data_IF_446700576669
#
_entry.id   IF_446700576669
#
_cell.length_a   1.000
_cell.length_b   1.000
_cell.length_c   1.000
_cell.angle_alpha   90.00
_cell.angle_beta   90.00
_cell.angle_gamma   90.00
#
_symmetry.space_group_name_H-M   'P 1'
#
loop_
_entity.id
_entity.type
_entity.pdbx_description
1 polymer ?
#
# COMPACT_ATOMS: atom_id res chain seq x y z
N UNK A 1 -26.73 29.86 52.20
CA UNK A 1 -26.77 29.65 50.51
C UNK A 1 -25.43 28.93 50.34
N UNK A 2 -25.49 27.53 50.98
CA UNK A 2 -25.99 26.54 48.99
C UNK A 2 -24.59 26.80 48.56
N UNK A 3 -23.63 25.96 48.29
CA UNK A 3 -23.93 24.56 48.30
C UNK A 3 -22.33 23.53 48.96
N UNK A 4 -22.74 22.37 49.07
CA UNK A 4 -21.97 21.23 49.01
C UNK A 4 -20.71 21.32 48.67
N UNK A 5 -19.23 20.93 49.21
CA UNK A 5 -18.59 19.74 48.78
C UNK A 5 -18.64 18.92 49.36
N UNK A 6 -19.07 17.61 48.91
CA UNK A 6 -18.39 16.21 49.16
C UNK A 6 -18.02 15.33 48.42
N UNK A 7 -16.71 14.71 49.18
CA UNK A 7 -15.74 13.93 48.19
C UNK A 7 -16.68 12.39 48.87
N UNK A 8 -16.83 11.19 47.73
CA UNK A 8 -16.95 10.12 47.96
C UNK A 8 -15.66 9.17 48.11
N UNK A 9 -15.59 9.16 49.29
CA UNK A 9 -14.24 7.36 49.90
C UNK A 9 -15.49 6.52 49.44
N UNK A 10 -14.49 5.62 48.56
CA UNK A 10 -14.99 4.00 49.00
C UNK A 10 -14.47 3.18 50.47
N UNK A 11 -15.61 2.22 50.71
CA UNK A 11 -15.63 1.40 52.33
C UNK A 11 -16.24 0.41 51.48
N UNK A 12 -15.60 -0.71 51.36
CA UNK A 12 -15.57 -2.38 50.97
C UNK A 12 -16.41 -2.56 52.85
N UNK A 13 -17.11 -3.59 53.09
CA UNK A 13 -17.24 -4.48 53.76
C UNK A 13 -18.54 -5.65 53.57
N UNK A 14 -17.86 -6.96 53.81
CA UNK A 14 -18.59 -8.33 53.22
C UNK A 14 -20.06 -8.61 54.39
N UNK A 15 -20.51 -9.50 53.74
CA UNK A 15 -21.15 -10.85 54.76
C UNK A 15 -22.71 -11.67 54.08
N UNK A 16 -22.68 -12.47 53.68
CA UNK A 16 -23.46 -13.96 54.07
C UNK A 16 -25.20 -13.59 54.02
N UNK A 17 -24.95 -14.33 54.01
CA UNK A 17 -26.74 -15.29 54.03
C UNK A 17 -27.22 -16.11 53.07
N UNK A 18 -27.61 -17.28 53.77
CA UNK A 18 -27.84 -18.42 52.52
C UNK A 18 -29.13 -18.86 53.09
N UNK A 19 -29.78 -19.65 52.34
CA UNK A 19 -30.91 -20.86 52.05
C UNK A 19 -31.89 -19.84 51.23
N UNK A 20 -32.88 -21.02 50.69
CA UNK A 20 -33.33 -22.57 50.24
C UNK A 20 -33.56 -22.56 48.68
N UNK A 21 -33.65 -23.90 48.11
CA UNK A 21 -34.21 -24.33 47.68
C UNK A 21 -36.02 -24.48 47.42
N UNK A 22 -36.83 -24.34 46.09
CA UNK A 22 -38.09 -25.02 46.03
C UNK A 22 -38.30 -25.77 44.48
N UNK A 23 -38.15 -26.54 43.76
CA UNK A 23 -38.72 -27.32 42.89
C UNK A 23 -40.55 -27.12 42.19
N UNK A 24 -41.02 -26.60 41.22
CA UNK A 24 -41.76 -27.40 40.75
C UNK A 24 -41.51 -27.07 39.40
N UNK A 25 -41.69 -27.52 37.85
CA UNK A 25 -41.70 -27.67 36.67
C UNK A 25 -42.57 -27.47 36.31
N UNK A 26 -42.98 -26.70 34.69
CA UNK A 26 -43.40 -26.84 33.66
C UNK A 26 -42.99 -26.12 32.61
N UNK A 27 -43.02 -26.50 31.30
CA UNK A 27 -43.26 -26.10 30.07
C UNK A 27 -44.29 -26.31 29.39
N UNK A 28 -44.66 -25.34 28.29
CA UNK A 28 -43.55 -24.73 27.20
C UNK A 28 -44.46 -23.72 26.84
N UNK A 29 -44.85 -23.08 25.34
CA UNK A 29 -44.19 -23.18 24.46
C UNK A 29 -43.23 -22.53 23.56
N UNK A 30 -42.98 -22.94 21.91
CA UNK A 30 -42.25 -22.09 21.12
C UNK A 30 -43.29 -21.96 20.43
N UNK A 31 -43.32 -20.30 19.81
CA UNK A 31 -43.89 -20.34 18.22
C UNK A 31 -43.44 -18.71 18.14
N UNK A 32 -42.54 -18.32 17.24
CA UNK A 32 -42.70 -16.82 17.12
C UNK A 32 -42.16 -17.53 15.04
N UNK A 33 -43.58 -17.21 14.52
CA UNK A 33 -43.36 -17.26 13.24
C UNK A 33 -42.79 -15.95 12.89
N UNK A 34 -41.93 -15.82 12.64
CA UNK A 34 -41.24 -14.25 11.20
C UNK A 34 -42.32 -14.05 9.72
N UNK A 35 -42.49 -15.28 9.61
CA UNK A 35 -43.55 -15.18 8.06
C UNK A 35 -44.39 -14.09 7.41
N UNK A 36 -44.31 -12.95 8.51
CA UNK A 36 -45.41 -11.76 8.10
C UNK A 36 -45.07 -10.27 8.22
N UNK A 37 -43.70 -10.23 8.18
CA UNK A 37 -42.53 -9.06 8.15
C UNK A 37 -42.57 -8.86 6.55
N UNK A 38 -42.79 -9.25 5.54
CA UNK A 38 -42.04 -9.79 4.13
C UNK A 38 -42.80 -8.90 3.18
N UNK A 39 -43.81 -8.66 3.54
CA UNK A 39 -44.78 -7.77 2.25
C UNK A 39 -44.63 -6.39 2.89
N UNK A 40 -43.91 -5.51 1.85
CA UNK A 40 -43.51 -3.83 1.96
C UNK A 40 -42.58 -3.40 2.84
N UNK A 41 -41.32 -3.17 1.89
CA UNK A 41 -40.88 -2.02 1.93
C UNK A 41 -39.67 -2.33 1.12
N UNK A 42 -39.95 -2.03 -0.30
CA UNK A 42 -38.83 -1.55 -1.15
C UNK A 42 -38.70 -0.75 -2.07
N UNK A 43 -37.33 -0.18 -1.11
CA UNK A 43 -36.35 1.34 -1.97
C UNK A 43 -35.18 1.38 -0.57
N UNK A 44 -33.98 0.81 -1.39
CA UNK A 44 -32.64 0.90 -1.65
C UNK A 44 -31.67 1.15 -0.26
N UNK A 45 -31.18 0.59 0.31
CA UNK A 45 -30.15 1.01 1.46
C UNK A 45 -29.22 -0.06 0.76
N UNK A 46 -27.64 0.48 0.43
CA UNK A 46 -26.64 -0.84 -0.08
C UNK A 46 -25.65 -0.72 1.50
N UNK A 47 -26.43 -1.35 2.32
CA UNK A 47 -24.89 -2.68 2.80
C UNK A 47 -24.18 -3.41 2.03
N UNK A 48 -22.92 -3.73 2.50
CA UNK A 48 -22.17 -4.31 1.44
C UNK A 48 -23.22 -5.77 1.09
N UNK A 49 -23.33 -5.77 -0.12
CA UNK A 49 -24.13 -7.03 -1.07
C UNK A 49 -23.27 -8.17 -0.76
N UNK A 50 -23.56 -9.12 -0.19
CA UNK A 50 -23.52 -10.91 -0.50
C UNK A 50 -24.40 -11.15 -1.54
N UNK A 51 -23.92 -12.37 -2.48
CA UNK A 51 -24.46 -12.44 -3.72
C UNK A 51 -25.99 -13.16 -3.46
N UNK A 52 -26.78 -12.80 -3.90
CA UNK A 52 -28.36 -13.57 -4.01
C UNK A 52 -28.03 -14.62 -3.85
N UNK A 53 -28.61 -15.21 -2.78
CA UNK A 53 -28.47 -16.44 -2.52
C UNK A 53 -30.09 -17.53 -2.89
N UNK A 54 -29.43 -18.38 -4.12
CA UNK A 54 -30.88 -19.11 -4.85
C UNK A 54 -31.11 -20.05 -3.52
N UNK A 55 -32.35 -20.33 -3.05
CA UNK A 55 -32.41 -21.73 -2.07
C UNK A 55 -31.69 -22.79 -2.17
N UNK A 56 -31.21 -23.31 -3.01
CA UNK A 56 -30.56 -24.65 -3.93
C UNK A 56 -28.62 -24.22 -3.35
N UNK A 57 -28.68 -23.19 -2.72
CA UNK A 57 -27.17 -22.62 -2.36
C UNK A 57 -27.44 -22.95 -0.79
N UNK A 58 -28.44 -22.34 -0.08
CA UNK A 58 -28.58 -22.78 1.62
C UNK A 58 -28.60 -24.11 2.01
N UNK A 59 -29.13 -25.20 0.95
CA UNK A 59 -29.31 -26.22 1.16
C UNK A 59 -27.93 -26.55 1.25
N UNK A 60 -27.06 -26.40 0.09
CA UNK A 60 -25.89 -27.08 0.01
C UNK A 60 -24.97 -26.85 1.17
N UNK A 61 -25.19 -25.32 1.57
CA UNK A 61 -24.27 -24.60 2.79
C UNK A 61 -24.82 -25.79 4.39
N UNK A 62 -26.10 -25.71 4.20
CA UNK A 62 -25.89 -26.83 5.45
C UNK A 62 -25.67 -28.13 5.48
N UNK A 63 -25.80 -28.58 4.47
CA UNK A 63 -25.04 -30.27 3.81
C UNK A 63 -23.68 -29.82 4.27
N UNK A 64 -22.80 -28.72 3.66
CA UNK A 64 -21.56 -28.55 4.40
C UNK A 64 -21.48 -28.23 5.70
N UNK A 65 -22.31 -27.63 6.38
CA UNK A 65 -22.20 -27.40 7.85
C UNK A 65 -22.46 -28.53 8.58
N UNK A 66 -23.38 -29.67 8.05
CA UNK A 66 -23.72 -31.07 9.30
C UNK A 66 -22.07 -31.96 8.60
N UNK A 67 -21.23 -32.08 8.52
CA UNK A 67 -19.86 -32.50 8.18
C UNK A 67 -19.50 -32.33 8.90
N UNK A 68 -18.89 -33.22 9.61
CA UNK A 68 -17.74 -33.80 10.73
C UNK A 68 -16.51 -33.12 9.73
N UNK A 69 -15.60 -31.91 10.34
CA UNK A 69 -14.47 -31.26 9.30
C UNK A 69 -13.46 -33.05 9.17
N UNK A 70 -14.08 -33.24 7.97
CA UNK A 70 -12.91 -33.82 7.20
C UNK A 70 -11.73 -33.70 6.87
N UNK A 71 -10.57 -34.11 7.69
CA UNK A 71 -9.24 -34.26 7.49
C UNK A 71 -9.02 -34.40 5.76
N UNK A 72 -9.31 -33.52 5.00
CA UNK A 72 -8.29 -33.29 4.15
C UNK A 72 -7.24 -34.59 4.14
N UNK A 73 -6.97 -35.87 2.90
CA UNK A 73 -6.12 -36.22 3.20
C UNK A 73 -4.67 -35.55 2.76
N UNK A 74 -3.27 -34.93 3.65
CA UNK A 74 -2.42 -34.47 3.22
C UNK A 74 -1.79 -34.66 1.83
N UNK A 75 -2.15 -33.01 1.21
CA UNK A 75 -1.67 -32.72 0.03
C UNK A 75 -0.53 -33.26 -0.32
N UNK A 76 0.02 -34.66 -1.24
CA UNK A 76 0.73 -34.99 -1.50
C UNK A 76 1.06 -33.63 -3.04
N UNK A 77 1.96 -33.04 -2.56
CA UNK A 77 2.92 -32.08 -3.41
C UNK A 77 4.02 -32.73 -4.07
N UNK A 78 4.22 -32.72 -5.21
CA UNK A 78 5.11 -33.06 -6.02
C UNK A 78 6.54 -32.92 -5.23
N UNK A 79 7.45 -33.73 -5.31
CA UNK A 79 8.63 -33.54 -4.25
C UNK A 79 9.34 -32.82 -4.74
N UNK A 80 9.50 -31.95 -6.28
CA UNK A 80 9.91 -30.90 -6.55
C UNK A 80 9.03 -29.48 -6.52
N UNK A 81 8.12 -29.76 -5.78
CA UNK A 81 7.05 -28.47 -5.80
C UNK A 81 8.10 -27.32 -4.69
N UNK A 82 7.50 -25.95 -5.63
CA UNK A 82 7.97 -24.55 -5.24
C UNK A 82 7.51 -24.46 -3.79
N UNK A 83 8.06 -23.73 -2.61
CA UNK A 83 7.22 -23.29 -1.64
C UNK A 83 7.56 -21.65 -1.77
N UNK A 84 5.99 -20.98 -1.30
CA UNK A 84 6.09 -19.75 -0.81
C UNK A 84 5.27 -19.91 0.44
N UNK A 85 5.55 -19.02 1.25
CA UNK A 85 5.22 -17.94 2.03
C UNK A 85 4.26 -17.02 1.67
N UNK A 86 2.98 -16.81 2.04
CA UNK A 86 2.13 -15.63 1.70
C UNK A 86 1.87 -15.11 3.60
N UNK A 87 2.50 -13.68 3.57
CA UNK A 87 2.20 -13.35 4.88
C UNK A 87 0.79 -12.82 4.60
N UNK A 88 0.02 -13.47 5.29
CA UNK A 88 -1.36 -12.35 5.15
C UNK A 88 -2.79 -12.81 5.93
N UNK A 89 -3.62 -12.28 6.25
CA UNK A 89 -4.78 -13.05 7.17
C UNK A 89 -5.54 -14.15 6.77
N UNK A 90 -6.28 -14.94 7.60
CA UNK A 90 -6.92 -16.09 7.10
C UNK A 90 -8.40 -16.22 6.19
N UNK A 91 -8.78 -15.04 6.02
CA UNK A 91 -9.63 -14.70 5.62
C UNK A 91 -9.74 -14.56 4.04
N UNK A 92 -8.77 -14.65 3.39
CA UNK A 92 -9.11 -15.21 1.68
C UNK A 92 -7.49 -16.58 2.08
N UNK A 93 -8.26 -17.82 1.36
CA UNK A 93 -7.29 -18.85 1.08
C UNK A 93 -6.71 -18.29 -0.23
N UNK A 94 -5.31 -18.10 -0.17
CA UNK A 94 -4.64 -18.20 -1.27
C UNK A 94 -4.44 -19.16 -2.27
N UNK A 95 -4.20 -19.89 -1.77
CA UNK A 95 -3.89 -21.40 -2.75
C UNK A 95 -4.97 -21.30 -3.51
N UNK A 96 -6.27 -21.42 -3.37
CA UNK A 96 -7.13 -21.40 -4.78
C UNK A 96 -6.58 -20.81 -5.87
N UNK A 97 -6.34 -19.90 -5.72
CA UNK A 97 -5.54 -19.23 -6.99
C UNK A 97 -4.66 -19.70 -8.07
N UNK A 98 -3.91 -20.56 -7.01
CA UNK A 98 -2.59 -21.34 -7.57
C UNK A 98 -2.95 -22.55 -8.17
N UNK A 99 -4.17 -23.38 -7.36
CA UNK A 99 -4.85 -24.46 -8.04
C UNK A 99 -5.13 -24.18 -9.42
N UNK A 100 -5.58 -23.54 -10.05
CA UNK A 100 -6.41 -23.19 -11.08
C UNK A 100 -5.59 -22.93 -12.14
N UNK A 101 -4.02 -22.74 -12.36
CA UNK A 101 -2.85 -22.68 -13.17
C UNK A 101 -2.62 -23.54 -13.52
N UNK A 102 -3.06 -24.57 -13.70
CA UNK A 102 -2.37 -26.01 -13.64
C UNK A 102 -0.93 -26.42 -13.59
N UNK A 103 -0.58 -25.41 -12.79
CA UNK A 103 1.18 -25.61 -12.07
C UNK A 103 0.87 -26.48 -10.82
N UNK A 104 1.01 -27.67 -10.84
CA UNK A 104 0.82 -28.76 -9.30
C UNK A 104 2.25 -28.63 -8.84
N UNK A 105 3.33 -27.21 -8.93
CA UNK A 105 4.35 -27.48 -8.45
C UNK A 105 4.95 -25.92 -7.52
N UNK A 106 3.60 -25.93 -6.84
CA UNK A 106 3.40 -24.62 -6.21
C UNK A 106 3.16 -24.68 -4.56
N UNK A 107 4.00 -24.97 -3.76
CA UNK A 107 2.94 -24.96 -2.25
C UNK A 107 2.89 -23.94 -2.06
N UNK A 108 1.53 -23.34 -1.18
CA UNK A 108 1.09 -22.23 -0.76
C UNK A 108 1.30 -22.55 0.87
N UNK A 109 2.39 -21.75 1.32
CA UNK A 109 2.24 -21.82 2.72
C UNK A 109 1.71 -20.06 3.62
N UNK A 110 0.49 -20.28 4.22
CA UNK A 110 -0.14 -18.78 4.68
C UNK A 110 -0.15 -18.67 6.55
N UNK A 111 0.59 -17.60 6.73
CA UNK A 111 0.40 -17.47 8.31
C UNK A 111 0.68 -15.68 8.13
N UNK A 112 0.45 -15.16 9.24
CA UNK A 112 0.34 -13.60 9.54
C UNK A 112 1.51 -13.63 10.55
N UNK A 113 2.45 -12.16 10.74
CA UNK A 113 3.28 -12.06 11.12
C UNK A 113 3.44 -12.19 13.31
N UNK A 114 2.26 -12.46 13.39
CA UNK A 114 2.13 -13.06 14.71
C UNK A 114 2.48 -14.62 15.07
N UNK A 115 2.25 -15.54 14.03
CA UNK A 115 2.50 -17.09 13.65
C UNK A 115 3.83 -17.06 13.21
N UNK A 116 4.25 -15.92 12.83
CA UNK A 116 5.55 -16.70 11.96
C UNK A 116 6.94 -16.20 12.67
N UNK A 117 7.83 -17.42 12.76
CA UNK A 117 9.09 -17.05 13.30
C UNK A 117 9.75 -17.30 12.27
N UNK A 118 11.28 -16.77 12.26
CA UNK A 118 12.47 -17.06 11.80
C UNK A 118 13.76 -17.39 12.08
N UNK A 119 14.41 -18.54 11.67
CA UNK A 119 15.61 -18.64 12.01
C UNK A 119 16.87 -18.64 10.53
N UNK A 120 17.35 -17.66 10.57
CA UNK A 120 18.15 -16.81 9.60
C UNK A 120 19.98 -17.42 10.21
N UNK A 121 20.37 -18.04 9.66
CA UNK A 121 21.61 -17.94 8.99
C UNK A 121 22.27 -17.33 8.01
N UNK A 122 23.62 -17.50 7.69
CA UNK A 122 24.34 -17.02 6.70
C UNK A 122 24.31 -17.71 5.01
N UNK A 123 23.52 -18.61 5.48
CA UNK A 123 23.23 -20.05 3.99
C UNK A 123 21.99 -20.56 3.93
N UNK A 124 21.30 -20.18 4.98
CA UNK A 124 19.70 -20.69 5.08
C UNK A 124 18.76 -20.12 6.01
N UNK A 125 17.82 -20.35 5.67
CA UNK A 125 16.86 -19.55 6.45
C UNK A 125 15.21 -20.62 6.57
N UNK A 126 15.34 -20.67 7.86
CA UNK A 126 14.16 -21.98 8.26
C UNK A 126 12.78 -20.63 8.65
N UNK A 127 11.54 -21.12 8.34
CA UNK A 127 10.51 -20.32 8.31
C UNK A 127 9.55 -21.47 9.22
N UNK A 128 9.64 -21.07 10.58
CA UNK A 128 8.19 -21.73 11.38
C UNK A 128 7.03 -21.30 11.62
N UNK A 129 5.86 -22.15 11.31
CA UNK A 129 4.71 -21.39 11.30
C UNK A 129 3.99 -21.64 12.11
N UNK A 130 3.60 -21.30 13.44
CA UNK A 130 2.89 -21.63 14.56
C UNK A 130 1.19 -22.12 14.15
N UNK A 131 0.74 -23.37 14.56
CA UNK A 131 -0.18 -23.67 14.17
C UNK A 131 -1.20 -23.51 15.33
N UNK A 132 -2.64 -23.55 15.39
CA UNK A 132 -3.35 -23.30 16.52
C UNK A 132 -3.57 -24.33 17.42
N UNK A 133 -2.71 -25.41 17.05
CA UNK A 133 -3.27 -26.99 17.63
C UNK A 133 -1.76 -27.34 18.68
N UNK A 134 -1.20 -25.64 18.85
CA UNK A 134 0.24 -25.98 19.45
C UNK A 134 1.51 -27.03 18.72
N UNK A 135 1.03 -27.39 17.45
CA UNK A 135 2.25 -27.95 16.59
C UNK A 135 2.50 -26.64 15.83
N UNK A 136 4.13 -26.94 15.26
CA UNK A 136 4.97 -25.64 14.92
C UNK A 136 5.29 -26.74 13.37
N UNK A 137 5.22 -25.80 12.04
CA UNK A 137 5.89 -26.64 11.00
C UNK A 137 7.07 -25.66 10.58
N UNK A 138 8.06 -26.35 10.53
CA UNK A 138 9.18 -25.79 9.76
C UNK A 138 9.25 -26.15 8.36
N UNK A 139 10.12 -25.28 7.84
CA UNK A 139 9.95 -25.31 5.81
C UNK A 139 11.23 -24.02 5.86
N UNK A 140 11.55 -24.81 4.51
CA UNK A 140 12.40 -24.26 3.44
C UNK A 140 11.60 -23.32 2.66
N UNK A 141 11.55 -22.11 2.70
CA UNK A 141 10.71 -21.31 1.33
C UNK A 141 11.04 -20.97 0.24
N UNK A 142 11.03 -20.56 -1.01
CA UNK A 142 11.50 -20.31 -2.33
C UNK A 142 10.93 -18.80 -2.44
N UNK A 143 10.09 -17.88 -2.44
CA UNK A 143 9.77 -17.05 -2.34
C UNK A 143 8.53 -16.24 -1.22
N UNK A 144 8.77 -15.22 -0.68
CA UNK A 144 7.64 -14.64 0.03
C UNK A 144 6.84 -13.73 0.10
N UNK A 145 6.15 -13.30 0.66
CA UNK A 145 4.85 -11.97 -0.19
C UNK A 145 4.37 -11.38 1.16
N UNK A 146 4.14 -10.05 1.23
CA UNK A 146 3.25 -9.41 2.02
C UNK A 146 2.05 -9.48 1.47
N UNK A 147 0.90 -10.06 2.30
CA UNK A 147 -0.28 -9.35 1.37
C UNK A 147 -0.92 -8.23 2.02
N UNK A 148 -1.87 -8.24 1.30
CA UNK A 148 -2.64 -6.67 1.54
C UNK A 148 -3.01 -6.72 2.92
N UNK A 149 -3.48 -7.65 3.74
CA UNK A 149 -4.56 -7.49 4.95
C UNK A 149 -3.67 -7.86 6.00
N UNK A 150 -2.16 -8.48 6.14
CA UNK A 150 -1.31 -9.17 6.77
C UNK A 150 -1.88 -8.69 8.55
N UNK A 151 -0.60 -8.67 9.17
CA UNK A 151 -0.95 -8.03 10.60
C UNK A 151 0.55 -7.36 11.13
N UNK A 152 0.98 -6.06 10.99
CA UNK A 152 2.23 -5.65 11.63
C UNK A 152 2.63 -5.92 13.27
N UNK A 153 3.83 -6.41 13.07
CA UNK A 153 3.93 -6.44 15.12
C UNK A 153 5.18 -6.02 15.16
N UNK A 154 5.83 -5.50 16.02
CA UNK A 154 6.69 -4.93 16.69
C UNK A 154 7.77 -5.59 16.07
N UNK A 155 8.15 -6.67 15.42
CA UNK A 155 9.19 -7.44 14.98
C UNK A 155 9.26 -7.74 13.69
N UNK A 156 7.94 -7.37 12.81
CA UNK A 156 7.51 -7.63 11.60
C UNK A 156 8.78 -6.46 10.61
N UNK A 157 9.17 -5.61 11.02
CA UNK A 157 10.19 -5.16 10.14
C UNK A 157 11.96 -6.02 10.10
N UNK A 158 11.99 -6.89 11.37
CA UNK A 158 12.85 -7.63 11.48
C UNK A 158 12.88 -8.62 11.15
N UNK A 159 11.98 -9.33 10.46
CA UNK A 159 11.35 -10.53 10.37
C UNK A 159 11.65 -9.99 8.76
N UNK A 160 11.20 -9.08 8.23
CA UNK A 160 11.04 -9.17 6.51
C UNK A 160 12.62 -8.64 6.04
N UNK A 161 13.49 -8.54 7.00
CA UNK A 161 14.57 -7.90 6.87
C UNK A 161 16.15 -8.92 6.84
N UNK A 162 15.15 -10.40 7.71
CA UNK A 162 15.63 -11.36 7.62
C UNK A 162 15.69 -11.95 6.94
N UNK A 163 14.58 -12.42 6.03
CA UNK A 163 14.26 -12.91 5.18
C UNK A 163 14.74 -12.77 3.68
N UNK A 164 15.09 -10.96 3.34
CA UNK A 164 15.72 -10.23 2.83
C UNK A 164 17.26 -10.49 2.44
N UNK A 165 17.76 -10.56 3.80
CA UNK A 165 19.61 -11.07 3.83
C UNK A 165 19.40 -12.34 3.78
N UNK A 166 18.54 -13.12 3.96
CA UNK A 166 18.48 -14.61 3.55
C UNK A 166 18.82 -14.77 1.99
N UNK A 167 18.32 -13.72 1.22
CA UNK A 167 18.81 -13.49 -0.45
C UNK A 167 17.25 -14.63 -0.82
N UNK A 168 16.08 -14.10 0.06
CA UNK A 168 15.05 -14.77 -0.20
C UNK A 168 13.70 -14.12 -1.60
N UNK A 169 13.63 -14.59 -2.28
CA UNK A 169 12.60 -13.36 -3.69
C UNK A 169 11.32 -13.28 -3.09
N UNK A 170 11.07 -12.26 -3.36
CA UNK A 170 10.27 -11.43 -2.79
C UNK A 170 9.26 -11.00 -4.04
N UNK A 171 8.13 -10.59 -3.82
CA UNK A 171 7.08 -9.99 -4.51
C UNK A 171 6.83 -8.55 -3.74
N UNK A 172 6.98 -7.35 -4.13
CA UNK A 172 7.78 -7.01 -4.75
C UNK A 172 9.11 -7.09 -4.53
N UNK A 173 10.44 -6.72 -5.16
CA UNK A 173 11.63 -6.92 -4.84
C UNK A 173 12.34 -6.22 -3.79
N UNK A 174 13.26 -7.09 -2.76
CA UNK A 174 13.44 -6.84 -1.55
C UNK A 174 14.21 -5.35 -1.73
N UNK A 175 14.60 -4.75 -2.67
CA UNK A 175 14.82 -2.87 -2.46
C UNK A 175 13.50 -2.31 -2.26
N UNK A 176 12.56 -2.34 -2.78
CA UNK A 176 11.45 -1.46 -3.03
C UNK A 176 10.75 -2.20 -1.50
N UNK A 177 10.57 -3.41 -1.26
CA UNK A 177 10.13 -3.70 0.54
C UNK A 177 10.91 -2.46 1.40
N UNK A 178 12.04 -3.03 1.47
CA UNK A 178 13.23 -1.73 2.57
C UNK A 178 12.64 -0.35 2.22
N UNK A 179 12.45 -0.23 0.83
CA UNK A 179 11.85 1.32 0.87
C UNK A 179 10.72 1.82 1.86
N UNK A 180 9.52 0.67 1.24
CA UNK A 180 8.31 1.07 1.92
C UNK A 180 8.34 0.64 3.69
N UNK A 181 9.15 -0.14 4.33
CA UNK A 181 9.10 -0.30 5.72
C UNK A 181 9.83 1.41 6.46
N UNK A 182 10.11 2.34 5.32
CA UNK A 182 10.25 3.57 5.98
C UNK A 182 9.56 4.93 5.56
N UNK A 183 7.86 4.12 5.09
CA UNK A 183 7.16 5.13 4.21
C UNK A 183 7.48 6.77 4.49
N UNK A 184 7.68 7.27 5.45
CA UNK A 184 7.75 8.61 5.63
C UNK A 184 9.29 9.37 5.14
N UNK A 185 10.32 8.56 4.96
CA UNK A 185 11.52 9.06 4.20
C UNK A 185 11.46 8.44 2.81
N UNK A 186 10.76 7.58 2.49
CA UNK A 186 10.25 7.48 1.00
C UNK A 186 9.67 8.34 0.71
N UNK A 187 8.71 9.10 1.24
CA UNK A 187 7.60 10.26 0.58
C UNK A 187 8.86 11.41 0.57
N UNK A 188 9.59 11.72 1.51
CA UNK A 188 10.29 13.19 1.70
C UNK A 188 11.67 13.08 0.19
N UNK A 189 11.96 11.27 0.04
CA UNK A 189 12.78 11.40 -1.22
C UNK A 189 11.99 11.59 -2.34
N UNK A 190 10.48 10.67 -2.51
CA UNK A 190 10.11 11.20 -3.73
C UNK A 190 9.57 12.80 -4.08
N UNK A 191 9.01 13.40 -2.79
CA UNK A 191 8.97 14.50 -2.85
C UNK A 191 9.84 15.95 -3.47
N UNK A 192 11.06 15.59 -3.36
CA UNK A 192 12.29 16.08 -4.09
C UNK A 192 12.59 15.57 -5.11
N UNK A 193 12.17 14.48 -5.89
CA UNK A 193 12.18 14.27 -7.28
C UNK A 193 11.40 15.05 -8.13
N UNK A 194 12.06 15.19 -9.14
CA UNK A 194 11.29 15.77 -10.65
C UNK A 194 10.95 14.78 -11.86
N UNK A 195 9.78 14.88 -12.34
CA UNK A 195 9.19 14.40 -13.64
C UNK A 195 9.93 14.88 -14.47
N UNK A 196 10.24 13.69 -15.46
CA UNK A 196 10.30 14.51 -17.01
C UNK A 196 9.99 15.98 -17.55
N UNK A 197 8.95 16.06 -17.37
CA UNK A 197 8.12 17.50 -17.73
C UNK A 197 9.09 18.78 -16.37
N UNK A 198 9.79 18.45 -15.85
CA UNK A 198 10.32 19.09 -14.48
C UNK A 198 9.54 19.61 -13.77
N UNK A 199 8.40 18.99 -13.64
CA UNK A 199 7.37 19.45 -12.45
C UNK A 199 7.35 18.05 -11.10
N UNK A 200 6.59 18.51 -10.31
CA UNK A 200 6.74 17.41 -8.78
C UNK A 200 5.69 16.99 -8.81
N UNK A 201 5.57 15.63 -8.36
CA UNK A 201 4.48 15.31 -7.90
C UNK A 201 3.74 16.15 -6.40
N UNK A 202 2.61 16.12 -6.61
CA UNK A 202 2.41 17.07 -5.24
C UNK A 202 1.79 16.15 -4.29
N UNK A 203 2.82 15.84 -3.37
CA UNK A 203 3.06 15.12 -2.30
C UNK A 203 1.89 15.80 -0.91
N UNK A 204 1.09 15.18 -0.23
CA UNK A 204 0.90 16.19 0.88
C UNK A 204 2.11 16.93 1.71
N UNK A 205 2.39 17.81 2.27
CA UNK A 205 3.25 18.15 2.77
C UNK A 205 3.32 17.47 4.33
N UNK A 206 3.98 16.88 5.33
CA UNK A 206 3.85 16.06 6.32
C UNK A 206 5.35 16.83 6.78
N UNK A 207 5.36 16.53 8.50
CA UNK A 207 6.09 16.20 9.82
C UNK A 207 6.16 15.11 10.04
N UNK A 208 6.82 14.24 10.04
CA UNK A 208 7.85 13.29 10.70
C UNK A 208 8.55 13.23 11.87
N UNK A 209 7.98 12.80 12.59
CA UNK A 209 8.67 12.69 14.34
C UNK A 209 8.86 10.38 14.19
N UNK A 210 10.55 9.90 13.86
CA UNK A 210 10.65 8.61 13.75
C UNK A 210 10.76 8.93 15.42
N UNK A 211 10.96 9.06 16.54
CA UNK A 211 10.69 9.41 17.42
C UNK A 211 10.16 10.34 18.24
N UNK A 212 9.11 9.97 18.88
CA UNK A 212 7.78 11.29 19.77
C UNK A 212 8.75 11.88 20.72
N UNK A 213 8.69 13.00 20.93
CA UNK A 213 8.57 13.44 22.26
C UNK A 213 7.86 14.57 22.75
N UNK A 214 7.37 15.53 21.66
CA UNK A 214 6.68 16.74 21.64
C UNK A 214 6.18 17.44 20.46
N UNK A 215 5.37 17.92 19.91
CA UNK A 215 5.07 18.51 18.76
C UNK A 215 6.01 19.84 18.96
N UNK A 216 6.07 20.59 17.42
CA UNK A 216 6.52 21.89 17.70
C UNK A 216 5.18 22.28 17.71
N UNK A 217 5.54 23.82 18.14
CA UNK A 217 4.14 24.36 18.35
C UNK A 217 4.15 24.83 16.50
N UNK A 218 2.48 24.96 16.60
CA UNK A 218 1.68 25.39 15.59
C UNK A 218 0.54 25.98 15.70
N UNK A 219 0.61 27.07 14.58
CA UNK A 219 -1.02 28.15 14.56
C UNK A 219 -2.05 27.79 13.71
N UNK A 220 -1.36 26.10 12.57
CA UNK A 220 -2.42 26.31 11.65
C UNK A 220 -3.25 25.16 11.75
N UNK A 221 -4.19 25.17 12.26
CA UNK A 221 -5.37 24.49 12.45
C UNK A 221 -6.04 24.09 11.20
N UNK A 222 -7.14 23.13 11.32
CA UNK A 222 -6.73 21.84 11.42
C UNK A 222 -5.52 20.79 10.74
N UNK A 223 -5.04 20.16 11.71
CA UNK A 223 -3.99 18.87 11.45
C UNK A 223 -4.58 17.79 11.76
N UNK A 224 -4.13 17.18 10.78
CA UNK A 224 -3.84 15.39 10.56
C UNK A 224 -2.95 14.58 11.64
N UNK A 225 -3.31 14.10 12.66
CA UNK A 225 -1.48 14.28 12.86
C UNK A 225 -2.25 11.79 13.22
N UNK A 226 -0.85 10.91 13.11
CA UNK A 226 -0.63 9.49 12.43
C UNK A 226 -0.21 9.06 13.54
N UNK A 227 0.02 8.34 14.45
CA UNK A 227 0.31 7.74 15.08
C UNK A 227 0.72 5.98 15.38
N UNK A 228 2.14 5.36 15.26
CA UNK A 228 2.52 4.62 14.31
C UNK A 228 1.79 3.71 12.99
N UNK A 229 1.86 3.03 12.66
CA UNK A 229 1.81 2.03 11.41
C UNK A 229 0.62 1.95 11.14
N UNK A 230 -0.42 2.24 11.37
CA UNK A 230 -1.84 1.98 11.78
C UNK A 230 -2.52 1.67 10.57
N UNK A 231 -2.98 0.54 10.53
CA UNK A 231 -3.98 0.33 8.78
C UNK A 231 -5.75 1.18 9.17
N UNK A 232 -6.06 1.11 8.21
CA UNK A 232 -7.61 1.38 7.77
C UNK A 232 -7.80 3.02 8.69
N UNK A 233 -7.10 3.52 8.96
CA UNK A 233 -7.24 4.90 9.66
C UNK A 233 -7.16 4.93 10.86
N UNK A 234 -7.10 4.03 11.47
CA UNK A 234 -6.80 3.62 13.34
C UNK A 234 -5.49 4.65 13.23
N UNK A 235 -5.17 5.32 14.72
CA UNK A 235 -3.86 6.01 14.94
C UNK A 235 -4.25 7.71 14.22
N UNK A 236 -4.84 7.92 13.36
CA UNK A 236 -5.37 8.99 12.30
C UNK A 236 -6.08 9.87 13.14
N UNK A 237 -5.67 11.50 14.13
CA UNK A 237 -6.59 11.83 14.82
C UNK A 237 -6.48 13.38 14.03
N UNK A 238 -7.97 14.21 13.97
CA UNK A 238 -7.89 15.06 13.35
C UNK A 238 -8.09 16.23 14.52
N UNK A 239 -6.85 17.23 14.52
CA UNK A 239 -7.03 17.87 15.66
C UNK A 239 -7.06 19.42 15.23
N UNK A 240 -8.25 20.48 15.90
CA UNK A 240 -8.44 21.28 15.49
C UNK A 240 -7.88 22.58 16.35
N UNK A 241 -7.37 22.70 17.24
CA UNK A 241 -6.86 23.29 18.28
C UNK A 241 -5.55 22.84 18.64
N UNK A 242 -4.92 23.78 19.11
CA UNK A 242 -3.40 24.00 20.24
C UNK A 242 -3.58 22.99 21.63
N UNK A 243 -5.01 23.23 22.07
CA UNK A 243 -5.70 22.54 23.15
C UNK A 243 -5.58 20.98 22.62
N UNK A 244 -5.93 20.59 21.96
CA UNK A 244 -6.84 18.98 21.44
C UNK A 244 -5.14 18.34 20.97
N UNK A 245 -4.03 19.56 20.74
CA UNK A 245 -2.53 19.23 19.86
C UNK A 245 -2.25 18.52 21.76
N UNK A 246 -1.89 19.48 22.85
CA UNK A 246 -1.44 19.16 24.11
C UNK A 246 -1.62 18.16 24.58
N UNK A 247 -2.93 17.87 24.95
CA UNK A 247 -3.83 16.90 25.42
C UNK A 247 -3.64 15.61 24.72
N UNK A 248 -3.54 15.34 23.07
CA UNK A 248 -2.40 14.49 22.33
C UNK A 248 -1.13 14.17 22.34
N UNK A 249 -0.50 15.04 23.11
CA UNK A 249 0.96 15.29 23.12
C UNK A 249 1.14 14.59 24.38
N UNK A 250 0.04 14.65 25.57
CA UNK A 250 0.49 13.59 26.69
C UNK A 250 -0.21 12.37 26.81
N UNK A 251 -1.16 12.03 25.67
CA UNK A 251 -1.61 10.67 25.38
C UNK A 251 -0.69 9.69 24.90
N UNK A 252 0.13 10.66 23.74
CA UNK A 252 1.33 9.71 23.01
C UNK A 252 2.38 9.63 23.75
N UNK A 253 2.51 10.53 24.78
CA UNK A 253 3.80 9.96 25.47
C UNK A 253 3.91 8.95 26.30
N UNK A 254 2.56 8.80 27.06
CA UNK A 254 2.36 7.61 27.93
C UNK A 254 2.23 6.50 27.20
N UNK A 255 1.54 6.34 25.96
CA UNK A 255 1.08 5.15 25.44
C UNK A 255 2.08 4.72 24.15
N UNK A 256 2.63 5.50 23.54
CA UNK A 256 3.28 5.00 22.37
C UNK A 256 4.09 6.05 21.98
N UNK A 257 5.23 5.88 23.33
CA UNK A 257 6.49 6.53 23.48
C UNK A 257 7.18 6.24 22.36
N UNK A 258 7.24 4.79 21.79
CA UNK A 258 7.86 4.24 20.58
C UNK A 258 7.63 4.24 19.47
N UNK A 259 6.33 4.72 18.88
CA UNK A 259 5.49 4.82 17.74
C UNK A 259 6.42 6.14 17.11
N UNK A 260 6.52 6.25 15.77
CA UNK A 260 6.60 7.09 14.57
C UNK A 260 5.24 8.01 14.74
N UNK A 261 5.43 9.18 15.01
CA UNK A 261 4.37 10.54 14.76
C UNK A 261 4.35 10.70 13.30
N UNK A 262 3.33 11.10 12.19
CA UNK A 262 3.37 11.69 11.44
C UNK A 262 2.14 13.16 11.36
N UNK A 263 2.43 14.04 11.20
CA UNK A 263 1.79 15.39 10.81
C UNK A 263 1.74 16.31 9.69
N UNK A 264 0.05 15.69 9.00
CA UNK A 264 -0.07 16.40 7.83
C UNK A 264 -0.72 17.70 8.40
N UNK A 265 -1.14 18.61 7.02
CA UNK A 265 -2.30 19.27 7.07
C UNK A 265 -3.88 18.84 6.70
N UNK A 266 -4.98 19.45 7.38
CA UNK A 266 -6.07 18.77 7.30
C UNK A 266 -6.20 18.99 5.79
N UNK A 267 -7.28 18.09 4.76
CA UNK A 267 -7.58 18.47 3.72
C UNK A 267 -8.97 18.31 3.95
N UNK A 268 -9.74 19.74 3.60
CA UNK A 268 -11.28 19.57 2.87
C UNK A 268 -11.14 18.78 1.40
N UNK A 269 -11.62 17.77 1.67
CA UNK A 269 -11.58 16.59 0.53
C UNK A 269 -13.10 16.89 -0.18
N UNK A 270 -13.51 16.35 -1.39
CA UNK A 270 -14.75 16.69 -2.14
C UNK A 270 -14.80 14.43 -2.29
N UNK A 271 -13.56 13.93 -3.01
CA UNK A 271 -13.48 13.06 -3.12
C UNK A 271 -12.08 12.43 -2.89
N UNK A 272 -11.51 11.10 -2.67
CA UNK A 272 -10.01 10.46 -2.97
C UNK A 272 -10.22 9.92 -4.49
N UNK A 273 -9.11 9.50 -4.67
CA UNK A 273 -8.70 8.87 -5.94
C UNK A 273 -8.12 7.72 -5.11
N UNK A 274 -7.60 6.50 -5.51
CA UNK A 274 -6.96 5.22 -5.64
C UNK A 274 -6.74 4.88 -6.81
N UNK A 275 -5.20 4.98 -7.06
CA UNK A 275 -5.02 4.05 -8.17
C UNK A 275 -3.74 3.15 -8.10
N UNK A 276 -3.88 1.97 -8.63
CA UNK A 276 -3.29 0.63 -8.34
C UNK A 276 -2.81 0.46 -9.66
N UNK A 277 -1.64 -0.34 -9.70
CA UNK A 277 -0.92 -1.12 -10.65
C UNK A 277 -0.31 -2.55 -10.18
N UNK A 278 -1.01 -3.54 -11.00
CA UNK A 278 -0.69 -5.12 -10.50
C UNK A 278 -0.12 -5.42 -12.16
N UNK A 279 1.35 -5.27 -12.12
CA UNK A 279 2.09 -6.22 -13.54
C UNK A 279 2.61 -5.30 -13.92
N UNK A 280 1.38 -5.12 -15.16
CA UNK A 280 1.04 -4.22 -16.56
C UNK A 280 -0.61 -3.41 -16.66
N UNK A 281 -1.45 -4.02 -15.32
CA UNK A 281 -2.41 -3.36 -15.47
C UNK A 281 -2.49 -2.11 -14.63
N UNK A 282 -3.20 -1.16 -14.89
CA UNK A 282 -3.34 0.05 -14.28
C UNK A 282 -4.95 -0.12 -14.17
N UNK A 283 -5.46 0.23 -12.84
CA UNK A 283 -7.06 0.42 -12.57
C UNK A 283 -6.84 2.21 -11.56
N UNK A 284 -8.27 2.73 -11.97
CA UNK A 284 -8.46 4.16 -11.20
C UNK A 284 -9.79 3.72 -10.35
N UNK A 285 -9.76 4.16 -8.97
CA UNK A 285 -10.89 3.97 -8.38
C UNK A 285 -11.15 5.30 -7.57
N UNK A 286 -12.30 6.18 -7.51
CA UNK A 286 -13.06 7.31 -7.04
C UNK A 286 -13.91 6.08 -5.84
N UNK A 287 -13.52 7.18 -4.85
CA UNK A 287 -14.24 7.17 -3.56
C UNK A 287 -14.33 8.59 -3.10
N UNK A 288 -16.11 8.12 -2.87
CA UNK A 288 -16.35 9.63 -2.04
C UNK A 288 -17.41 8.93 -0.86
N UNK A 289 -17.13 9.35 0.34
CA UNK A 289 -17.94 9.32 1.36
C UNK A 289 -18.97 10.01 1.69
N UNK A 290 -20.07 8.83 1.84
CA UNK A 290 -21.32 9.05 1.82
C UNK A 290 -21.94 10.21 3.41
N UNK A 291 -21.17 9.73 4.20
CA UNK A 291 -21.32 10.34 5.59
C UNK A 291 -20.69 11.52 5.86
N UNK A 292 -20.56 12.78 6.26
CA UNK A 292 -20.17 13.92 6.86
C UNK A 292 -18.27 13.78 7.51
N UNK A 293 -18.18 12.63 7.17
CA UNK A 293 -17.25 12.09 8.10
C UNK A 293 -15.86 12.76 7.73
N UNK A 294 -15.19 12.88 8.00
CA UNK A 294 -13.19 13.91 7.84
C UNK A 294 -12.53 12.35 6.44
N UNK A 295 -12.52 11.54 7.45
CA UNK A 295 -12.25 9.99 7.00
C UNK A 295 -13.06 9.74 5.90
N UNK A 296 -12.55 9.31 4.40
CA UNK A 296 -13.94 8.72 3.69
C UNK A 296 -13.81 7.33 3.56
N UNK A 297 -12.55 6.44 4.51
CA UNK A 297 -12.95 5.04 4.54
C UNK A 297 -12.92 4.38 5.93
N UNK A 298 -13.62 5.53 6.60
CA UNK A 298 -14.39 5.15 8.15
C UNK A 298 -15.68 5.14 8.02
N UNK A 299 -16.32 5.32 7.07
CA UNK A 299 -17.78 4.89 6.83
C UNK A 299 -17.98 4.25 5.53
N UNK A 300 -19.67 4.29 5.60
CA UNK A 300 -20.10 4.20 3.61
C UNK A 300 -20.04 5.14 3.02
N UNK A 301 -19.52 4.56 2.33
CA UNK A 301 -18.51 5.37 0.47
C UNK A 301 -18.90 4.74 -0.56
N UNK A 302 -19.14 5.49 -1.71
CA UNK A 302 -19.28 5.06 -2.73
C UNK A 302 -17.98 4.93 -3.91
N UNK A 303 -17.68 3.57 -4.28
CA UNK A 303 -16.45 3.48 -5.03
C UNK A 303 -16.90 3.04 -6.27
N UNK A 304 -16.61 3.67 -7.26
CA UNK A 304 -16.68 4.01 -8.55
C UNK A 304 -15.20 3.80 -9.55
N UNK A 305 -14.76 2.19 -10.30
CA UNK A 305 -13.61 2.53 -11.29
C UNK A 305 -14.08 3.33 -12.20
N UNK A 306 -13.08 4.29 -12.45
CA UNK A 306 -12.61 5.30 -13.28
C UNK A 306 -12.05 5.17 -14.45
N UNK A 307 -12.10 5.71 -15.25
CA UNK A 307 -10.57 5.59 -16.31
C UNK A 307 -9.65 6.39 -16.00
N UNK A 308 -8.73 5.64 -16.28
CA UNK A 308 -7.42 6.00 -15.93
C UNK A 308 -7.08 7.33 -16.38
N UNK A 309 -6.71 8.23 -15.77
CA UNK A 309 -6.05 9.73 -15.82
C UNK A 309 -4.72 9.55 -15.79
N UNK A 310 -3.87 10.17 -17.32
CA UNK A 310 -2.99 10.15 -17.44
C UNK A 310 -1.48 10.66 -16.84
N UNK A 311 -2.02 11.70 -15.93
CA UNK A 311 -1.23 12.26 -15.07
C UNK A 311 -0.98 11.47 -13.46
N UNK A 312 -1.64 11.00 -13.03
CA UNK A 312 -1.86 9.76 -11.95
C UNK A 312 -1.30 8.73 -12.68
N UNK A 313 -1.61 8.65 -13.45
CA UNK A 313 -0.60 7.16 -14.36
C UNK A 313 1.18 7.52 -14.37
N UNK A 314 1.05 8.66 -14.41
CA UNK A 314 2.45 9.24 -15.09
C UNK A 314 3.09 9.18 -13.07
N UNK A 315 2.49 9.75 -12.05
CA UNK A 315 2.96 9.73 -11.35
C UNK A 315 3.32 8.50 -9.91
N UNK A 316 2.52 7.33 -10.43
CA UNK A 316 2.34 5.70 -9.97
C UNK A 316 3.88 5.49 -11.20
N UNK A 317 3.93 5.70 -11.94
CA UNK A 317 5.08 5.40 -12.91
C UNK A 317 6.32 5.64 -12.59
N UNK A 318 6.11 7.15 -12.26
CA UNK A 318 7.96 7.54 -11.93
C UNK A 318 7.95 6.91 -10.22
N UNK A 319 7.01 7.06 -9.44
CA UNK A 319 7.12 6.40 -8.16
C UNK A 319 7.80 4.97 -8.29
N UNK A 320 6.75 3.86 -9.47
CA UNK A 320 7.37 2.67 -9.46
C UNK A 320 8.75 2.42 -10.01
N UNK A 321 9.47 3.32 -10.91
CA UNK A 321 10.57 3.62 -11.31
C UNK A 321 11.58 3.87 -10.38
N UNK A 322 11.27 4.92 -9.70
CA UNK A 322 12.42 5.12 -8.09
C UNK A 322 12.53 4.20 -7.02
N UNK A 323 11.72 3.63 -7.10
CA UNK A 323 11.76 2.38 -6.35
C UNK A 323 12.26 0.86 -6.96
N UNK A 324 13.14 1.06 -8.40
CA UNK A 324 13.66 0.29 -9.26
C UNK A 324 12.96 -0.71 -9.84
N UNK A 325 11.38 -0.02 -9.78
CA UNK A 325 10.54 -1.04 -11.19
C UNK A 325 9.39 -1.77 -10.22
N UNK A 326 8.70 -1.24 -9.20
CA UNK A 326 7.80 -2.15 -8.79
C UNK A 326 6.75 -2.82 -9.64
N UNK A 327 6.46 -3.89 -9.57
CA UNK A 327 5.51 -4.75 -9.81
C UNK A 327 4.04 -4.18 -9.56
N UNK A 328 3.72 -4.02 -7.89
CA UNK A 328 2.65 -4.23 -7.42
C UNK A 328 3.14 -2.45 -6.46
N UNK A 329 2.19 -1.52 -7.24
CA UNK A 329 1.88 -0.51 -6.29
C UNK A 329 0.54 0.43 -6.25
N UNK A 330 0.45 1.01 -5.34
CA UNK A 330 -0.85 1.92 -5.44
C UNK A 330 -0.33 3.02 -4.62
N UNK A 331 -1.06 4.19 -5.04
CA UNK A 331 -1.37 5.67 -5.01
C UNK A 331 -2.57 6.09 -4.22
N UNK A 332 -2.64 6.81 -3.06
CA UNK A 332 -3.95 7.59 -2.78
C UNK A 332 -3.97 8.97 -2.87
N UNK A 333 -4.98 9.89 -3.50
CA UNK A 333 -4.71 10.77 -3.63
C UNK A 333 -6.24 11.93 -3.16
N UNK A 334 -5.76 12.93 -2.42
CA UNK A 334 -6.87 13.65 -2.15
C UNK A 334 -7.10 14.59 -3.30
N UNK A 335 -8.35 14.81 -3.67
CA UNK A 335 -9.12 15.90 -4.03
C UNK A 335 -10.00 17.05 -3.08
N UNK A 336 -9.30 18.15 -3.13
CA UNK A 336 -9.77 18.96 -2.54
C UNK A 336 -11.02 19.65 -2.96
N UNK A 337 -12.01 20.40 -2.04
CA UNK A 337 -13.15 21.29 -2.46
C UNK A 337 -12.69 22.12 -3.63
N UNK A 338 -11.58 22.85 -3.57
CA UNK A 338 -10.88 23.55 -4.32
C UNK A 338 -10.47 22.98 -5.51
N UNK A 339 -10.22 21.71 -5.97
CA UNK A 339 -9.59 21.52 -6.82
C UNK A 339 -8.15 20.83 -6.44
N UNK A 340 -7.74 21.42 -5.81
CA UNK A 340 -6.12 20.65 -5.88
C UNK A 340 -6.21 19.11 -5.42
N UNK A 341 -5.62 18.35 -5.94
CA UNK A 341 -4.91 17.26 -6.12
C UNK A 341 -3.21 16.83 -4.77
N UNK A 342 -3.73 15.70 -4.06
CA UNK A 342 -2.15 15.78 -3.03
C UNK A 342 -2.47 14.12 -2.73
N UNK A 343 -0.71 13.60 -3.48
CA UNK A 343 -0.87 12.43 -2.84
C UNK A 343 -0.31 12.54 -1.74
N UNK A 344 -1.05 11.47 -1.08
CA UNK A 344 -1.03 11.21 0.56
C UNK A 344 -0.75 10.15 1.00
N UNK A 345 -0.82 9.22 -0.19
CA UNK A 345 -0.28 7.47 0.54
C UNK A 345 0.11 6.84 -0.78
N UNK A 346 1.40 5.93 -0.54
CA UNK A 346 1.99 5.25 -1.40
C UNK A 346 2.09 3.67 -0.72
N UNK A 347 1.64 2.93 -1.58
CA UNK A 347 1.82 1.24 -0.98
C UNK A 347 1.84 0.33 -1.19
N UNK A 348 3.09 -0.38 -1.34
CA UNK A 348 3.06 -2.02 -1.96
C UNK A 348 2.62 -2.77 -1.60
N UNK A 349 1.61 -2.33 -0.98
CA UNK A 349 0.08 -3.65 -0.08
C UNK A 349 -1.23 -3.01 -0.66
N UNK A 350 -1.69 -4.06 -1.68
CA UNK A 350 -2.77 -3.19 -2.76
C UNK A 350 -3.89 -3.39 -1.66
N UNK A 351 -4.69 -2.39 -1.53
CA UNK A 351 -6.30 -2.58 -1.05
C UNK A 351 -7.04 -3.26 -2.58
N UNK A 352 -7.52 -3.77 -2.37
CA UNK A 352 -8.50 -4.85 -3.28
C UNK A 352 -9.84 -4.02 -3.41
N UNK A 353 -10.31 -3.81 -4.60
CA UNK A 353 -11.89 -2.61 -4.29
C UNK A 353 -12.64 -3.38 -5.51
N UNK A 354 -13.62 -2.98 -5.23
CA UNK A 354 -14.76 -3.19 -6.07
C UNK A 354 -15.22 -5.01 -6.73
N UNK A 355 -15.34 -5.09 -8.14
CA UNK A 355 -16.17 -6.16 -8.28
C UNK A 355 -14.89 -6.89 -8.85
N UNK A 356 -13.52 -6.56 -9.45
CA UNK A 356 -12.37 -6.47 -9.97
C UNK A 356 -11.30 -7.81 -8.68
N UNK A 357 -11.45 -7.42 -7.80
CA UNK A 357 -11.00 -8.04 -6.32
C UNK A 357 -10.31 -9.19 -6.97
N UNK A 358 -11.40 -10.07 -7.35
CA UNK A 358 -10.48 -11.46 -7.25
C UNK A 358 -10.04 -11.98 -8.53
N UNK A 359 -9.90 -10.89 -9.58
CA UNK A 359 -9.31 -10.86 -10.92
C UNK A 359 -7.38 -10.21 -10.40
N UNK A 360 -7.81 -8.86 -9.83
CA UNK A 360 -6.58 -8.40 -9.06
C UNK A 360 -6.05 -9.58 -8.25
N UNK A 361 -6.32 -10.26 -7.51
CA UNK A 361 -5.30 -11.69 -6.77
C UNK A 361 -5.39 -12.61 -7.82
N UNK A 362 -5.85 -12.76 -8.93
CA UNK A 362 -5.24 -13.59 -10.21
C UNK A 362 -4.14 -13.09 -10.79
N UNK A 363 -4.30 -12.06 -10.98
CA UNK A 363 -2.98 -11.27 -11.64
C UNK A 363 -1.96 -11.39 -10.70
N UNK A 364 -2.39 -10.93 -9.51
CA UNK A 364 -1.24 -11.15 -8.02
C UNK A 364 -0.22 -12.90 -7.92
N UNK A 365 -1.42 -13.62 -8.34
CA UNK A 365 -0.49 -14.81 -8.68
C UNK A 365 0.01 -15.27 -9.57
N UNK A 366 -0.36 -14.87 -10.39
CA UNK A 366 0.44 -14.63 -12.43
C UNK A 366 1.83 -14.02 -11.78
N UNK A 367 1.92 -13.26 -11.26
CA UNK A 367 3.53 -12.43 -10.67
C UNK A 367 4.25 -13.09 -10.27
N UNK A 368 3.75 -14.01 -9.31
CA UNK A 368 4.61 -15.01 -8.18
C UNK A 368 4.59 -16.45 -9.18
N UNK A 369 3.96 -16.99 -10.11
CA UNK A 369 4.34 -17.93 -10.79
C UNK A 369 5.45 -17.06 -11.62
N UNK A 370 5.38 -16.15 -12.21
CA UNK A 370 6.74 -15.59 -13.09
C UNK A 370 8.08 -15.63 -12.04
N UNK A 371 8.05 -15.01 -10.94
CA UNK A 371 8.98 -15.09 -9.82
C UNK A 371 9.42 -16.34 -9.88
N UNK A 372 8.87 -17.04 -9.34
CA UNK A 372 9.52 -18.53 -9.25
C UNK A 372 10.00 -19.25 -10.34
N UNK A 373 9.04 -19.23 -11.25
CA UNK A 373 9.83 -19.91 -12.49
C UNK A 373 9.85 -18.73 -13.87
N UNK A 374 10.42 -18.14 -14.00
CA UNK A 374 11.40 -17.21 -14.91
C UNK A 374 11.26 -17.73 -16.44
N UNK A 375 10.46 -17.40 -17.37
CA UNK A 375 10.87 -18.02 -18.56
C UNK A 375 11.95 -17.64 -19.14
N UNK A 376 13.13 -18.73 -19.48
CA UNK A 376 14.29 -18.44 -20.10
C UNK A 376 13.97 -18.33 -21.66
N UNK A 377 13.83 -17.26 -21.91
CA UNK A 377 13.67 -16.87 -23.38
C UNK A 377 15.05 -16.96 -24.15
N UNK A 378 15.18 -18.38 -24.17
CA UNK A 378 16.57 -18.79 -25.05
C UNK A 378 15.45 -19.12 -26.25
N UNK A 379 15.49 -17.50 -27.41
CA UNK A 379 14.92 -17.39 -28.35
C UNK A 379 14.06 -16.24 -28.76
N UNK A 380 14.53 -15.19 -28.76
CA UNK A 380 13.78 -13.72 -29.67
C UNK A 380 14.93 -13.68 -30.52
N UNK A 381 14.81 -14.25 -31.78
CA UNK A 381 15.48 -13.88 -32.70
C UNK A 381 14.51 -12.24 -33.64
N UNK A 382 15.52 -10.94 -33.02
CA UNK A 382 15.19 -10.21 -33.39
C UNK A 382 14.95 -9.94 -34.88
N UNK A 383 13.10 -10.56 -34.99
CA UNK A 383 12.30 -10.05 -36.60
C UNK A 383 12.03 -8.33 -36.28
N UNK A 384 13.64 -7.46 -36.81
CA UNK A 384 13.13 -6.41 -36.83
C UNK A 384 12.55 -6.36 -38.45
N UNK A 385 11.27 -5.29 -38.01
CA UNK A 385 10.55 -4.23 -39.57
C UNK A 385 11.64 -3.96 -40.35
N UNK A 386 11.97 -4.19 -41.14
CA UNK A 386 12.42 -3.58 -42.38
C UNK A 386 11.79 -3.79 -43.10
N UNK A 387 11.17 -1.96 -43.90
CA UNK A 387 10.23 -1.79 -44.82
C UNK A 387 11.46 -2.05 -45.99
N UNK A 388 10.56 -2.63 -47.05
CA UNK A 388 11.37 -2.81 -48.78
C UNK A 388 11.48 -1.77 -49.18
N UNK A 389 12.66 -1.15 -49.62
CA UNK A 389 13.45 -0.83 -50.61
C UNK A 389 15.12 -0.71 -51.28
N UNK A 390 15.47 -1.57 -51.83
CA UNK A 390 16.39 -0.67 -52.70
C UNK A 390 17.79 -1.86 -52.43
N UNK A 391 18.09 -3.05 -53.26
CA UNK A 391 19.29 -3.37 -53.94
C UNK A 391 20.02 -4.01 -53.35
N UNK A 392 20.61 -4.90 -53.90
CA UNK A 392 21.76 -5.69 -53.53
C UNK A 392 23.10 -5.04 -54.42
N UNK A 393 24.64 -4.70 -53.48
CA UNK A 393 26.17 -5.34 -53.68
C UNK A 393 26.24 -6.10 -52.83
N UNK A 394 27.21 -6.97 -53.05
CA UNK A 394 28.20 -8.34 -51.95
C UNK A 394 29.60 -7.44 -51.82
N UNK A 395 30.12 -8.22 -50.29
CA UNK A 395 30.86 -8.81 -49.70
C UNK A 395 31.81 -7.84 -49.22
N UNK A 396 32.55 -8.48 -47.54
CA UNK A 396 33.79 -9.16 -47.74
C UNK A 396 34.21 -8.59 -46.03
N UNK A 397 34.74 -9.93 -45.70
CA UNK A 397 35.22 -9.95 -44.24
C UNK A 397 36.37 -8.71 -43.20
N UNK A 398 36.36 -8.94 -41.82
CA UNK A 398 36.98 -9.12 -41.17
C UNK A 398 36.97 -8.65 -39.77
N UNK A 399 37.23 -9.49 -39.16
CA UNK A 399 38.20 -9.68 -37.95
C UNK A 399 37.89 -9.15 -36.57
N UNK A 400 37.78 -9.20 -35.17
CA UNK A 400 38.15 -8.64 -34.14
C UNK A 400 39.22 -7.96 -34.10
N UNK A 401 39.09 -6.79 -32.66
CA UNK A 401 39.93 -6.89 -31.72
C UNK A 401 39.31 -6.53 -30.29
N UNK A 402 39.74 -6.50 -29.12
CA UNK A 402 38.77 -6.44 -27.78
C UNK A 402 39.93 -5.19 -27.35
N UNK A 403 39.95 -4.43 -26.54
CA UNK A 403 40.28 -3.60 -25.57
C UNK A 403 39.66 -2.79 -24.65
N UNK A 404 40.16 -3.47 -23.19
CA UNK A 404 39.67 -3.06 -21.47
C UNK A 404 40.16 -1.71 -21.72
N UNK A 405 39.45 -0.65 -20.88
CA UNK A 405 39.41 0.51 -20.41
C UNK A 405 40.16 0.52 -18.83
N UNK A 406 40.62 0.89 -18.30
CA UNK A 406 40.78 1.19 -16.78
C UNK A 406 41.33 2.69 -16.95
N UNK A 407 40.29 3.38 -15.90
CA UNK A 407 40.33 5.28 -15.82
C UNK A 407 41.76 5.58 -14.84
N UNK A 408 42.53 6.66 -15.49
CA UNK A 408 43.51 7.00 -14.46
C UNK A 408 43.29 8.89 -14.37
N UNK A 409 43.08 9.14 -12.92
CA UNK A 409 42.52 10.42 -12.23
C UNK A 409 44.36 11.38 -13.21
N UNK A 410 44.22 12.32 -13.30
CA UNK A 410 44.83 13.30 -12.48
C UNK A 410 44.61 14.58 -11.37
N UNK A 411 45.43 15.16 -10.43
CA UNK A 411 45.07 16.00 -9.34
C UNK A 411 44.84 17.50 -10.05
N UNK A 412 44.75 18.14 -8.82
CA UNK A 412 44.66 19.77 -8.76
C UNK A 412 45.99 20.47 -9.21
N UNK A 413 45.91 21.53 -9.82
CA UNK A 413 46.65 22.55 -9.06
C UNK A 413 45.75 24.34 -9.50
N UNK A 414 45.51 25.08 -8.19
CA UNK A 414 45.66 26.46 -8.11
C UNK A 414 46.37 27.19 -8.42
N UNK A 415 45.90 28.37 -8.94
CA UNK A 415 46.41 29.55 -9.14
C UNK A 415 45.63 31.02 -9.38
N UNK A 416 46.13 31.94 -8.64
CA UNK A 416 44.89 33.23 -8.68
C UNK A 416 45.22 34.38 -9.89
N UNK A 417 44.62 35.11 -9.71
CA UNK A 417 44.67 36.66 -10.22
C UNK A 417 45.07 37.30 -11.26
N UNK A 418 44.96 38.24 -11.68
CA UNK A 418 45.45 39.75 -12.32
C UNK A 418 44.91 39.94 -13.92
N UNK A 419 43.85 41.09 -13.55
CA UNK A 419 43.74 42.32 -14.22
C UNK A 419 44.60 42.85 -15.15
N UNK A 420 43.96 43.44 -16.77
CA UNK A 420 43.43 44.35 -17.45
C UNK A 420 43.79 44.51 -18.80
N UNK A 421 42.95 45.26 -19.45
CA UNK A 421 42.65 46.15 -20.57
C UNK A 421 42.72 45.53 -22.36
N UNK A 422 41.80 45.89 -22.55
CA UNK A 422 40.99 47.36 -24.01
C UNK A 422 41.79 46.38 -25.46
N UNK A 423 41.18 46.59 -26.09
CA UNK A 423 40.53 46.70 -27.82
C UNK A 423 39.54 45.97 -28.45
N UNK A 424 39.10 46.72 -28.77
CA UNK A 424 38.38 45.80 -30.42
C UNK A 424 36.58 45.99 -30.50
N UNK A 425 35.98 46.82 -31.16
CA UNK A 425 34.96 47.17 -31.31
C UNK A 425 34.01 46.29 -32.19
N UNK A 426 32.67 45.98 -31.86
CA UNK A 426 31.68 46.87 -32.51
C UNK A 426 30.92 46.39 -33.64
N UNK A 427 29.86 45.63 -33.72
CA UNK A 427 29.14 45.32 -35.14
C UNK A 427 27.60 44.49 -34.99
N UNK A 428 27.31 44.55 -33.77
CA UNK A 428 25.59 43.74 -33.66
C UNK A 428 25.02 44.54 -32.76
N UNK A 429 25.48 45.97 -32.48
CA UNK A 429 24.46 47.07 -31.82
C UNK A 429 23.50 47.96 -32.72
N UNK A 430 23.32 47.04 -34.07
CA UNK A 430 22.23 47.80 -34.82
C UNK A 430 21.29 47.21 -35.43
N UNK A 431 20.88 45.84 -34.79
CA UNK A 431 20.23 45.28 -34.66
C UNK A 431 18.85 44.85 -34.41
N UNK A 432 18.73 46.18 -33.47
CA UNK A 432 18.05 46.00 -32.24
C UNK A 432 17.09 47.35 -32.16
N UNK A 433 17.07 48.07 -33.85
CA UNK A 433 16.28 49.59 -33.61
C UNK A 433 14.97 49.97 -34.82
N UNK A 434 15.18 48.31 -35.07
CA UNK A 434 13.99 48.43 -36.54
C UNK A 434 12.77 47.73 -36.28
N UNK A 435 12.33 47.58 -35.48
CA UNK A 435 10.68 46.88 -35.17
C UNK A 435 9.79 47.33 -33.89
N UNK A 436 10.12 48.63 -33.36
CA UNK A 436 9.54 49.71 -32.59
C UNK A 436 8.89 50.71 -33.50
N UNK A 437 7.81 50.43 -34.35
CA UNK A 437 7.31 51.85 -34.92
C UNK A 437 6.37 51.64 -36.28
N UNK A 438 5.41 50.51 -36.05
CA UNK A 438 4.50 50.12 -36.31
C UNK A 438 3.12 49.32 -35.53
N UNK A 439 2.53 50.10 -35.05
CA UNK A 439 1.17 50.04 -33.95
C UNK A 439 1.43 50.49 -32.60
N UNK A 440 1.91 51.58 -32.32
CA UNK A 440 1.04 52.67 -31.52
C UNK A 440 -0.10 53.16 -31.87
N UNK A 441 -1.02 52.83 -30.62
CA UNK A 441 -2.24 54.32 -30.56
C UNK A 441 -3.10 54.35 -31.45
N UNK A 442 -4.39 54.22 -31.17
CA UNK A 442 -5.85 54.62 -31.51
C UNK A 442 -6.18 54.49 -29.96
N UNK A 443 -6.48 55.16 -29.23
CA UNK A 443 -7.65 56.04 -28.50
C UNK A 443 -8.37 57.04 -29.31
N UNK A 444 -10.06 57.08 -28.59
CA UNK A 444 -10.68 58.52 -28.52
C UNK A 444 -12.14 58.21 -28.92
N UNK A 445 -12.83 57.83 -28.28
CA UNK A 445 -14.24 58.76 -27.89
C UNK A 445 -14.98 58.16 -26.75
#
# INVERSE_FOLDING_TARGET
MNFFKRKFSFTDEDENGELSLDEVSSSPPSSFSLSKMAERVSSTISAPTSPVRSSDTLVRALERSLQPSSIQPPQLYAPDAKTILIIDDDLIDWSKYFKSSGISRIRVEQANFCDVHIQSTEHNCIVEIQLREGESKHMNIDAFIIGPDASFISSSDRIIRSLITASIPSLNSSSSIISFLSLSDLKKELRRSKLPDGSTIPFLPSIHYPSFHKFNPTNHFPIVVSIGNGRKGQGKIKVNSSEELSDLEGIIYKTSKNEEVEVEPFVDIKYDIHVQKIGNEIKSFVRRGISSHWKSNATSAVLEQVKNNNRHIEYLTWISHSLGGCRILSIDILVAKDGREFVHSCSDRLRYFGESQEEDRRQMCNLIQQLLFPIHNNNLNTQTYISKKGTLLEKDDKKEEKSVWHPSLPTNQLHANGKDCVSGEDTMGQLKRTFAGIFGELSIS
#
